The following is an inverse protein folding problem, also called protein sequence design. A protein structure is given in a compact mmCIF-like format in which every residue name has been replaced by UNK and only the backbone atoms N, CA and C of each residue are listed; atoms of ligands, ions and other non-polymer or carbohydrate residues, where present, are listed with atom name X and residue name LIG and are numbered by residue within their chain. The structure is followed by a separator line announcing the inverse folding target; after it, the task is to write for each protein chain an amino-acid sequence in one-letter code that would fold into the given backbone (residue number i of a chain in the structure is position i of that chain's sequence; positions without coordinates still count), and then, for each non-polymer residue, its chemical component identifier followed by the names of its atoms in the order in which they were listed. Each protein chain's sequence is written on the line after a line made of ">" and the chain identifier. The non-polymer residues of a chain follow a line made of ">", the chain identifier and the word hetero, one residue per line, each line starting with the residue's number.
data_IF_411215328290
#
_entry.id   IF_411215328290
#
_cell.length_a   1.000
_cell.length_b   1.000
_cell.length_c   1.000
_cell.angle_alpha   90.00
_cell.angle_beta   90.00
_cell.angle_gamma   90.00
#
_symmetry.space_group_name_H-M   'P 1'
#
loop_
_entity.id
_entity.type
_entity.pdbx_description
1 polymer ?
#
# COMPACT_ATOMS: atom_id res chain seq x y z
N UNK A 1 26.39 6.73 25.77
CA UNK A 1 24.87 6.65 26.36
C UNK A 1 23.85 7.25 25.22
N UNK A 2 23.05 6.64 24.83
CA UNK A 2 21.95 7.27 23.44
C UNK A 2 20.98 7.74 24.46
N UNK A 3 20.69 9.37 23.73
CA UNK A 3 19.26 9.93 24.42
C UNK A 3 18.45 9.46 23.90
N UNK A 4 17.39 8.85 24.99
CA UNK A 4 15.99 8.25 24.29
C UNK A 4 15.05 8.74 24.39
N UNK A 5 14.81 9.55 23.22
CA UNK A 5 13.42 10.62 23.51
C UNK A 5 11.94 10.03 23.90
N UNK A 6 11.60 10.93 24.85
CA UNK A 6 10.34 9.78 25.70
C UNK A 6 9.12 10.39 24.45
N UNK A 7 8.56 9.62 24.46
CA UNK A 7 7.83 9.27 23.29
C UNK A 7 6.12 9.89 23.91
N UNK A 8 6.19 10.93 23.31
CA UNK A 8 5.01 11.95 23.76
C UNK A 8 3.28 11.08 23.57
N UNK A 9 3.12 11.28 24.21
CA UNK A 9 1.52 10.72 24.94
C UNK A 9 0.51 11.43 24.16
N UNK A 10 -0.83 10.75 23.97
CA UNK A 10 -2.13 11.90 24.17
C UNK A 10 -2.12 12.72 24.56
N UNK A 11 -1.74 12.44 25.83
CA UNK A 11 -1.92 13.32 27.06
C UNK A 11 -1.09 14.12 27.19
N UNK A 12 0.51 14.43 27.01
CA UNK A 12 0.89 15.53 26.44
C UNK A 12 0.90 16.49 25.52
N UNK A 13 0.24 15.54 24.26
CA UNK A 13 -0.57 16.18 23.06
C UNK A 13 -1.20 17.32 23.44
N UNK A 14 -2.26 16.74 23.95
CA UNK A 14 -3.60 17.75 24.78
C UNK A 14 -3.10 18.86 25.78
N UNK A 15 -2.16 18.17 26.61
CA UNK A 15 -1.76 19.42 27.19
C UNK A 15 -0.70 20.49 26.64
N UNK A 16 0.12 20.28 25.92
CA UNK A 16 0.26 21.26 24.98
C UNK A 16 -0.09 21.93 23.96
N UNK A 17 -1.26 21.05 23.67
CA UNK A 17 -2.38 22.02 22.93
C UNK A 17 -3.26 23.15 23.62
N UNK A 18 -3.48 23.05 24.89
CA UNK A 18 -4.12 23.08 25.69
C UNK A 18 -3.50 25.12 26.38
N UNK A 19 -1.86 24.89 26.60
CA UNK A 19 -1.20 26.09 26.82
C UNK A 19 -0.97 26.73 25.72
N UNK A 20 -0.65 26.07 24.61
CA UNK A 20 -0.63 27.17 23.18
C UNK A 20 -1.97 27.97 22.97
N UNK A 21 -2.92 27.27 23.01
CA UNK A 21 -4.27 28.20 22.83
C UNK A 21 -4.64 29.54 23.75
N UNK A 22 -4.30 28.99 25.05
CA UNK A 22 -4.18 29.52 26.26
C UNK A 22 -3.33 31.09 26.29
N UNK A 23 -2.09 30.51 25.69
CA UNK A 23 -0.99 31.67 25.70
C UNK A 23 -1.24 32.46 24.33
N UNK A 24 -1.73 31.98 23.23
CA UNK A 24 -2.18 32.93 22.08
C UNK A 24 -3.25 33.55 22.49
N UNK A 25 -4.33 33.28 22.97
CA UNK A 25 -5.43 34.32 23.66
C UNK A 25 -4.94 35.32 24.71
N UNK A 26 -3.88 35.19 25.38
CA UNK A 26 -3.53 35.93 26.24
C UNK A 26 -2.36 37.08 25.51
N UNK A 27 -1.65 36.73 24.65
CA UNK A 27 -0.87 37.66 23.59
C UNK A 27 0.55 37.43 24.18
N UNK A 28 0.59 36.83 24.60
CA UNK A 28 2.00 35.64 24.75
C UNK A 28 2.73 34.98 23.54
N UNK A 29 3.74 35.55 22.87
CA UNK A 29 4.46 34.89 21.79
C UNK A 29 5.03 33.54 22.57
N UNK A 30 4.43 32.67 22.50
CA UNK A 30 5.70 31.27 22.51
C UNK A 30 6.25 31.13 21.54
N UNK A 31 7.45 31.32 21.65
CA UNK A 31 8.41 30.80 20.58
C UNK A 31 8.61 29.63 20.04
N UNK A 32 7.94 29.41 19.02
CA UNK A 32 7.60 28.58 17.55
C UNK A 32 9.08 27.79 17.89
N UNK A 33 8.75 26.82 18.59
CA UNK A 33 9.17 25.48 18.69
C UNK A 33 9.70 25.40 17.24
N UNK A 34 11.18 25.47 16.37
CA UNK A 34 11.59 24.65 15.80
C UNK A 34 10.27 24.27 14.38
N UNK A 35 10.28 25.14 13.99
CA UNK A 35 8.73 24.71 12.92
C UNK A 35 9.37 23.46 12.10
N UNK A 36 8.92 22.87 12.05
CA UNK A 36 8.88 21.48 11.04
C UNK A 36 9.05 22.00 10.27
N UNK A 37 10.26 21.57 9.42
CA UNK A 37 10.40 21.80 8.32
C UNK A 37 9.04 21.65 7.32
N UNK A 38 9.30 22.32 5.69
CA UNK A 38 8.02 21.84 4.87
C UNK A 38 7.72 19.96 4.77
N UNK A 39 6.68 19.74 5.55
CA UNK A 39 6.25 18.39 5.43
C UNK A 39 6.11 17.93 4.24
N UNK A 40 6.84 16.84 3.89
CA UNK A 40 6.61 16.30 2.32
C UNK A 40 5.71 15.27 2.29
N UNK A 41 4.93 16.10 0.80
CA UNK A 41 3.59 15.93 0.83
C UNK A 41 3.77 14.38 0.50
N UNK A 42 3.16 13.22 0.27
CA UNK A 42 3.14 12.36 -0.36
C UNK A 42 1.95 12.37 -1.61
N UNK A 43 2.35 11.99 -2.91
CA UNK A 43 1.41 12.01 -3.76
C UNK A 43 0.48 10.73 -3.60
N UNK A 44 -0.61 10.85 -3.95
CA UNK A 44 -1.69 9.48 -4.41
C UNK A 44 -2.12 9.92 -5.74
N UNK A 45 -2.84 9.17 -6.32
CA UNK A 45 -3.04 9.81 -7.63
C UNK A 45 -4.42 8.38 -8.15
N UNK A 46 -5.54 8.84 -8.22
CA UNK A 46 -6.56 8.04 -8.22
C UNK A 46 -7.17 7.82 -10.03
N UNK A 47 -7.12 6.46 -10.75
CA UNK A 47 -7.64 6.20 -12.02
C UNK A 47 -8.74 5.54 -11.91
N UNK A 48 -9.85 5.94 -12.66
CA UNK A 48 -10.66 5.08 -12.96
C UNK A 48 -11.20 5.16 -14.94
N UNK A 49 -11.67 3.67 -14.90
CA UNK A 49 -12.45 3.79 -16.73
C UNK A 49 -13.49 2.81 -15.71
N UNK A 50 -14.75 2.89 -17.05
CA UNK A 50 -16.00 2.15 -16.54
C UNK A 50 -15.78 1.19 -17.65
N UNK A 51 -14.64 0.43 -18.14
CA UNK A 51 -14.46 -0.59 -19.15
C UNK A 51 -13.44 -1.54 -18.25
N UNK A 52 -13.27 -0.92 -16.87
CA UNK A 52 -11.95 -1.95 -16.39
C UNK A 52 -12.70 -3.25 -16.25
N UNK A 53 -14.12 -3.12 -15.75
CA UNK A 53 -14.67 -4.51 -15.55
C UNK A 53 -16.00 -4.37 -16.32
N UNK A 54 -16.27 -5.76 -16.71
CA UNK A 54 -17.54 -6.06 -17.53
C UNK A 54 -18.68 -6.48 -17.28
N UNK A 55 -19.74 -6.56 -17.47
CA UNK A 55 -21.05 -7.00 -16.74
C UNK A 55 -21.21 -7.97 -15.52
N UNK A 56 -20.80 -8.89 -16.25
CA UNK A 56 -20.12 -10.57 -15.66
C UNK A 56 -19.42 -10.43 -14.83
N UNK A 57 -18.44 -8.89 -14.37
CA UNK A 57 -17.61 -9.23 -12.99
C UNK A 57 -15.79 -9.38 -13.72
N UNK A 58 -15.72 -9.69 -15.20
CA UNK A 58 -14.32 -10.22 -15.37
C UNK A 58 -13.38 -9.06 -15.87
N UNK A 59 -12.63 -8.49 -15.56
CA UNK A 59 -11.24 -7.63 -15.80
C UNK A 59 -10.93 -7.40 -17.04
N UNK A 60 -10.94 -6.31 -17.61
CA UNK A 60 -10.21 -6.11 -19.03
C UNK A 60 -8.82 -5.62 -19.07
N UNK A 61 -8.15 -6.46 -19.26
CA UNK A 61 -6.43 -6.35 -19.28
C UNK A 61 -5.88 -5.38 -19.70
N UNK A 62 -6.41 -4.78 -21.10
CA UNK A 62 -6.00 -3.78 -22.22
C UNK A 62 -6.63 -2.73 -21.20
N UNK A 63 -7.40 -2.65 -20.35
CA UNK A 63 -7.93 -0.93 -19.97
C UNK A 63 -7.49 -1.15 -18.44
N UNK A 64 -7.61 -2.14 -18.05
CA UNK A 64 -6.00 -2.01 -16.29
C UNK A 64 -4.88 -1.13 -16.83
N UNK A 65 -4.20 -2.56 -18.21
CA UNK A 65 -2.64 -1.44 -18.60
C UNK A 65 -2.61 0.07 -18.72
N UNK A 66 -3.89 0.33 -19.89
CA UNK A 66 -4.18 1.82 -20.11
C UNK A 66 -4.03 2.46 -18.75
N UNK A 67 -4.94 2.19 -17.53
CA UNK A 67 -5.56 2.53 -16.46
C UNK A 67 -4.08 2.96 -15.35
N UNK A 68 -3.41 1.64 -15.48
CA UNK A 68 -1.87 1.72 -14.75
C UNK A 68 -1.03 2.59 -15.54
N UNK A 69 -0.95 2.78 -16.86
CA UNK A 69 -0.03 3.41 -17.48
C UNK A 69 -0.40 5.21 -17.15
N UNK A 70 -1.43 5.20 -17.02
CA UNK A 70 -2.30 6.68 -16.76
C UNK A 70 -1.60 6.75 -15.62
N UNK A 71 -1.74 6.12 -14.36
CA UNK A 71 -1.82 6.22 -12.76
C UNK A 71 -0.41 6.67 -12.57
N UNK A 72 0.70 6.00 -13.46
CA UNK A 72 2.21 5.87 -13.15
C UNK A 72 2.75 7.05 -14.00
N UNK A 73 2.04 7.47 -14.83
CA UNK A 73 2.59 8.92 -15.82
C UNK A 73 2.38 10.20 -14.92
N UNK A 74 0.92 10.03 -14.04
CA UNK A 74 0.50 11.22 -13.14
C UNK A 74 1.16 10.99 -12.23
N UNK A 75 1.52 9.85 -10.96
CA UNK A 75 2.40 9.45 -10.21
C UNK A 75 3.63 10.26 -9.77
N UNK A 76 4.30 9.76 -11.19
CA UNK A 76 5.85 10.41 -11.46
C UNK A 76 6.37 11.84 -12.22
N UNK A 77 5.37 12.20 -12.40
CA UNK A 77 5.02 13.62 -13.48
C UNK A 77 5.84 13.40 -14.45
N UNK A 78 5.43 12.03 -14.86
CA UNK A 78 6.07 11.61 -16.56
C UNK A 78 5.23 11.53 -17.60
N UNK A 79 5.79 12.25 -19.03
CA UNK A 79 4.86 11.35 -20.61
C UNK A 79 4.26 10.33 -20.38
N UNK A 80 5.81 9.46 -20.42
CA UNK A 80 5.27 8.07 -20.91
C UNK A 80 5.44 6.84 -19.35
N UNK A 81 4.71 5.95 -19.20
CA UNK A 81 4.17 5.38 -18.02
C UNK A 81 6.09 4.51 -18.12
N UNK A 82 6.72 4.30 -19.12
CA UNK A 82 7.98 3.38 -19.01
C UNK A 82 8.58 4.48 -18.17
N UNK A 83 8.86 6.00 -18.51
CA UNK A 83 9.68 6.69 -17.71
C UNK A 83 9.88 6.46 -16.52
N UNK A 84 8.16 6.34 -15.83
CA UNK A 84 7.60 6.28 -14.49
C UNK A 84 8.58 5.44 -14.20
N UNK A 85 8.24 3.96 -14.56
CA UNK A 85 8.55 2.95 -14.45
C UNK A 85 10.28 2.94 -13.72
N UNK A 86 10.83 3.51 -14.65
CA UNK A 86 12.49 3.56 -14.74
C UNK A 86 12.37 4.17 -13.30
N UNK A 87 12.09 4.89 -12.39
CA UNK A 87 12.24 5.95 -11.50
C UNK A 87 12.22 4.89 -10.25
N UNK A 88 11.55 3.96 -10.18
CA UNK A 88 11.11 3.09 -9.42
C UNK A 88 11.69 1.56 -9.15
N UNK A 89 12.31 1.25 -10.79
CA UNK A 89 12.90 -0.25 -11.04
C UNK A 89 13.92 0.35 -11.60
N UNK A 90 14.89 -1.07 -11.33
CA UNK A 90 16.55 -0.91 -12.06
C UNK A 90 16.46 -2.65 -12.67
N UNK A 91 16.97 -2.29 -13.60
CA UNK A 91 17.32 -3.92 -14.43
C UNK A 91 18.05 -4.48 -13.63
N UNK A 92 18.74 -4.22 -12.51
CA UNK A 92 19.20 -5.48 -11.81
C UNK A 92 18.76 -5.58 -10.49
N UNK A 93 17.33 -5.20 -10.25
CA UNK A 93 16.59 -5.39 -9.24
C UNK A 93 16.10 -7.03 -9.46
N UNK A 94 15.85 -7.06 -8.12
CA UNK A 94 14.36 -8.78 -7.90
C UNK A 94 13.64 -7.76 -7.15
N UNK A 95 12.59 -8.35 -8.44
CA UNK A 95 11.29 -7.68 -7.92
C UNK A 95 9.98 -8.49 -7.21
N UNK A 96 10.11 -8.38 -6.08
CA UNK A 96 8.80 -8.87 -5.61
C UNK A 96 7.39 -8.15 -5.54
N UNK A 97 6.48 -9.14 -6.32
CA UNK A 97 4.82 -8.26 -6.89
C UNK A 97 4.13 -9.14 -5.23
N UNK A 98 3.96 -8.25 -4.39
CA UNK A 98 3.09 -8.53 -3.28
C UNK A 98 1.65 -8.52 -4.03
N UNK A 99 0.92 -9.63 -4.29
CA UNK A 99 -0.67 -9.84 -4.47
C UNK A 99 -1.55 -10.17 -3.06
N UNK A 100 -2.52 -10.61 -3.34
CA UNK A 100 -3.51 -11.33 -2.85
C UNK A 100 -4.42 -12.40 -3.07
N UNK A 101 -4.65 -13.19 -2.26
CA UNK A 101 -4.75 -14.67 -2.83
C UNK A 101 -6.19 -14.51 -1.59
N UNK A 102 -6.92 -13.40 -1.53
CA UNK A 102 -8.04 -13.78 -0.58
C UNK A 102 -9.80 -14.34 -1.63
N UNK A 103 -9.95 -15.60 -1.66
CA UNK A 103 -10.27 -16.51 -2.45
C UNK A 103 -11.84 -15.23 -2.44
N UNK A 104 -12.19 -14.84 -2.05
CA UNK A 104 -13.47 -13.74 -2.93
C UNK A 104 -13.30 -12.90 -3.37
N UNK A 105 -12.00 -12.04 -2.65
CA UNK A 105 -11.77 -10.54 -3.99
C UNK A 105 -10.18 -10.94 -3.70
N UNK A 106 -9.76 -11.80 -4.68
CA UNK A 106 -8.39 -11.66 -5.03
C UNK A 106 -7.75 -10.65 -5.83
N UNK A 107 -6.61 -10.30 -6.09
CA UNK A 107 -5.93 -9.82 -6.95
C UNK A 107 -6.14 -10.25 -8.34
N UNK A 108 -6.85 -9.69 -9.48
CA UNK A 108 -7.14 -10.31 -10.89
C UNK A 108 -5.49 -10.83 -11.09
N UNK A 109 -5.39 -11.61 -12.22
CA UNK A 109 -4.56 -12.24 -12.41
C UNK A 109 -4.03 -11.10 -13.91
N UNK A 110 -5.04 -10.32 -14.11
CA UNK A 110 -4.98 -9.35 -15.07
C UNK A 110 -4.23 -8.30 -14.67
N UNK A 111 -4.12 -7.53 -13.69
CA UNK A 111 -3.30 -6.49 -12.46
C UNK A 111 -2.03 -7.58 -12.42
N UNK A 112 -1.67 -8.47 -12.07
CA UNK A 112 -0.13 -9.24 -11.81
C UNK A 112 0.58 -9.22 -13.16
N UNK A 113 -0.23 -9.79 -14.04
CA UNK A 113 0.86 -9.57 -15.47
C UNK A 113 0.86 -8.09 -16.11
N UNK A 114 0.21 -7.49 -16.11
CA UNK A 114 0.31 -5.46 -16.25
C UNK A 114 1.15 -4.86 -15.22
N UNK A 115 1.54 -5.32 -14.22
CA UNK A 115 2.79 -5.01 -13.55
C UNK A 115 3.60 -5.78 -13.90
N UNK A 116 3.92 -6.59 -14.09
CA UNK A 116 5.07 -7.92 -14.61
C UNK A 116 5.26 -7.41 -15.70
N UNK A 117 4.59 -7.24 -16.54
CA UNK A 117 5.07 -6.57 -18.17
C UNK A 117 5.86 -5.61 -18.05
N UNK A 118 5.45 -4.51 -17.30
CA UNK A 118 5.76 -3.45 -17.15
C UNK A 118 7.56 -3.21 -16.46
N UNK A 119 7.49 -4.66 -15.37
CA UNK A 119 8.69 -4.67 -14.84
C UNK A 119 9.45 -5.29 -15.50
N UNK A 120 9.28 -6.26 -16.76
CA UNK A 120 10.01 -6.87 -17.47
C UNK A 120 10.84 -5.62 -18.95
N UNK A 121 9.61 -4.46 -18.82
CA UNK A 121 10.14 -3.37 -19.89
C UNK A 121 11.30 -2.87 -19.37
N UNK A 122 11.34 -2.72 -18.11
CA UNK A 122 12.35 -1.86 -17.38
C UNK A 122 13.66 -2.59 -17.69
N UNK A 123 13.65 -4.04 -18.11
CA UNK A 123 14.94 -4.69 -18.58
C UNK A 123 15.27 -5.68 -17.52
N UNK A 124 14.25 -6.14 -16.42
CA UNK A 124 14.30 -6.91 -15.35
C UNK A 124 14.14 -8.61 -16.05
N UNK A 125 15.08 -9.03 -15.87
CA UNK A 125 15.10 -10.70 -16.21
C UNK A 125 13.77 -10.96 -15.57
N UNK A 126 12.97 -12.05 -15.99
CA UNK A 126 11.48 -12.76 -15.62
C UNK A 126 12.06 -13.64 -14.32
N UNK A 127 13.04 -14.03 -14.35
CA UNK A 127 13.79 -15.57 -13.18
C UNK A 127 13.81 -14.69 -12.20
N UNK A 128 13.79 -13.30 -11.94
CA UNK A 128 14.34 -11.95 -11.06
C UNK A 128 12.91 -11.89 -10.59
N UNK A 129 11.81 -11.95 -11.47
CA UNK A 129 10.46 -11.56 -10.84
C UNK A 129 9.41 -12.41 -10.34
N UNK A 130 8.66 -12.13 -9.05
CA UNK A 130 8.30 -13.16 -8.65
C UNK A 130 6.67 -12.53 -7.78
N UNK A 131 5.76 -13.32 -8.51
CA UNK A 131 4.38 -12.83 -7.80
C UNK A 131 3.84 -13.74 -6.95
N UNK A 132 3.30 -13.45 -5.46
CA UNK A 132 3.45 -14.24 -4.44
C UNK A 132 2.28 -13.48 -3.13
N UNK A 133 1.69 -14.13 -2.49
CA UNK A 133 1.07 -13.39 -1.17
C UNK A 133 1.59 -14.38 -0.08
N UNK A 134 0.99 -15.66 -0.03
CA UNK A 134 1.10 -16.51 1.23
C UNK A 134 2.90 -16.76 1.20
N UNK A 135 3.05 -17.26 0.10
CA UNK A 135 4.26 -17.56 0.03
C UNK A 135 5.57 -17.66 -0.01
N UNK A 136 5.70 -15.89 0.51
CA UNK A 136 6.66 -14.74 0.73
C UNK A 136 7.74 -15.10 1.61
N UNK A 137 7.83 -16.02 2.29
CA UNK A 137 8.54 -16.34 3.28
C UNK A 137 9.35 -17.27 2.93
N UNK A 138 8.59 -18.56 1.87
CA UNK A 138 9.36 -19.27 1.20
C UNK A 138 9.76 -19.21 0.33
N UNK A 139 9.41 -18.10 -0.62
CA UNK A 139 10.27 -17.50 -2.00
C UNK A 139 11.21 -17.18 -2.28
N UNK A 140 11.89 -17.92 -3.02
CA UNK A 140 13.90 -17.10 -3.17
C UNK A 140 13.78 -15.83 -3.88
N UNK A 141 12.79 -15.30 -4.37
CA UNK A 141 12.52 -13.99 -5.37
C UNK A 141 12.15 -12.89 -4.08
N UNK A 142 11.18 -13.06 -3.10
CA UNK A 142 10.89 -12.48 -2.28
C UNK A 142 11.92 -12.40 -0.87
N UNK A 143 12.86 -13.30 -0.80
CA UNK A 143 13.78 -13.37 0.86
C UNK A 143 14.66 -12.48 -0.13
N UNK A 144 15.26 -12.78 -1.49
CA UNK A 144 16.56 -11.59 -2.30
C UNK A 144 15.69 -10.25 -2.97
N UNK A 145 14.70 -9.91 -2.30
CA UNK A 145 13.71 -8.71 -3.29
C UNK A 145 14.25 -7.61 -3.12
N UNK A 146 15.09 -6.57 -3.58
CA UNK A 146 15.69 -5.43 -3.94
C UNK A 146 14.49 -4.22 -3.85
N UNK A 147 13.39 -4.14 -4.48
CA UNK A 147 12.29 -3.55 -4.84
C UNK A 147 10.96 -4.74 -4.51
N UNK A 148 9.97 -4.05 -3.94
CA UNK A 148 8.53 -4.43 -3.74
C UNK A 148 7.62 -3.67 -4.26
N UNK A 149 6.61 -4.02 -4.89
CA UNK A 149 5.29 -3.68 -5.65
C UNK A 149 4.44 -4.38 -4.96
N UNK A 150 3.62 -3.47 -4.16
CA UNK A 150 2.50 -3.82 -3.30
C UNK A 150 0.96 -3.72 -3.92
N UNK A 151 0.65 -4.41 -3.93
CA UNK A 151 -0.81 -4.61 -4.78
C UNK A 151 -2.39 -5.59 -3.99
N UNK A 152 -3.18 -4.80 -3.88
CA UNK A 152 -4.28 -5.67 -3.31
C UNK A 152 -5.75 -5.21 -3.86
N UNK A 153 -7.17 -5.87 -3.64
CA UNK A 153 -8.45 -5.41 -3.73
C UNK A 153 -8.32 -4.60 -2.34
N UNK A 154 -9.03 -3.77 -2.16
CA UNK A 154 -9.39 -2.85 -0.90
C UNK A 154 -10.86 -3.58 -0.62
N UNK A 155 -11.05 -3.92 1.10
CA UNK A 155 -12.03 -4.09 1.76
C UNK A 155 -12.33 -3.70 3.09
N UNK A 156 -13.57 -3.69 3.47
CA UNK A 156 -13.54 -3.67 4.92
C UNK A 156 -13.12 -4.94 5.62
N UNK A 157 -12.51 -4.74 7.05
CA UNK A 157 -11.93 -5.70 7.66
C UNK A 157 -12.53 -5.51 9.11
N UNK A 158 -12.96 -6.45 9.70
CA UNK A 158 -13.06 -6.37 11.01
C UNK A 158 -12.58 -5.90 12.04
N UNK A 159 -11.14 -6.24 11.86
CA UNK A 159 -10.11 -6.08 13.33
C UNK A 159 -9.81 -4.32 13.36
N UNK A 160 -9.36 -4.29 12.30
CA UNK A 160 -8.79 -2.99 11.23
C UNK A 160 -9.77 -2.19 10.45
N UNK A 161 -10.77 -1.91 10.75
CA UNK A 161 -11.09 -0.81 10.10
C UNK A 161 -11.64 -1.11 8.26
N UNK A 162 -10.19 -1.56 7.82
CA UNK A 162 -9.86 -1.89 6.51
C UNK A 162 -8.63 -2.95 6.34
N UNK A 163 -8.63 -3.68 5.04
CA UNK A 163 -7.90 -4.39 4.47
C UNK A 163 -7.35 -3.59 3.68
N UNK A 164 -6.33 -2.67 3.33
CA UNK A 164 -5.87 -1.99 2.53
C UNK A 164 -4.11 -2.44 2.18
N UNK A 165 -3.22 -1.34 1.55
CA UNK A 165 -1.63 -2.06 0.89
C UNK A 165 -1.08 -2.49 2.36
N UNK A 166 -1.06 -1.34 3.78
CA UNK A 166 -0.50 -1.86 4.75
C UNK A 166 -0.45 -3.45 5.40
N UNK A 167 -2.45 -3.58 5.64
CA UNK A 167 -2.25 -5.10 5.70
C UNK A 167 -2.00 -6.17 4.87
N UNK A 168 -1.58 -5.94 3.40
CA UNK A 168 -1.65 -6.73 2.60
C UNK A 168 0.33 -7.33 3.23
N UNK A 169 1.14 -6.87 3.79
CA UNK A 169 2.01 -7.26 4.51
C UNK A 169 2.15 -8.02 5.46
N UNK A 170 1.04 -8.76 5.63
CA UNK A 170 1.16 -9.21 7.29
C UNK A 170 0.91 -10.66 6.97
N UNK A 171 1.86 -10.61 6.10
CA UNK A 171 2.23 -12.74 5.36
C UNK A 171 3.66 -12.36 5.32
N UNK A 172 4.67 -11.49 5.29
CA UNK A 172 5.94 -11.12 5.53
C UNK A 172 6.22 -11.57 7.36
N UNK A 173 5.35 -12.59 7.98
CA UNK A 173 5.67 -12.68 9.10
C UNK A 173 5.50 -14.44 9.35
N UNK A 174 5.95 -15.23 10.12
CA UNK A 174 5.40 -16.55 10.06
C UNK A 174 4.29 -16.85 10.97
N UNK A 175 4.02 -15.57 11.74
CA UNK A 175 3.01 -15.74 12.37
C UNK A 175 1.49 -14.63 12.43
N UNK A 176 1.27 -14.40 11.09
CA UNK A 176 -0.16 -13.32 11.61
C UNK A 176 -0.77 -12.99 12.37
N UNK A 177 -1.38 -13.27 13.30
CA UNK A 177 -1.86 -13.09 14.38
C UNK A 177 -1.85 -12.91 15.34
N UNK A 178 -0.37 -12.57 15.70
CA UNK A 178 0.67 -11.41 16.65
C UNK A 178 0.44 -10.36 15.98
N UNK A 179 -0.02 -9.84 14.91
CA UNK A 179 -0.31 -8.62 14.94
C UNK A 179 -1.82 -7.94 14.48
N UNK A 180 -3.04 -9.05 15.03
CA UNK A 180 -4.03 -8.56 15.39
C UNK A 180 -4.70 -7.80 16.67
N UNK A 181 -3.66 -7.83 17.75
CA UNK A 181 -4.04 -7.31 18.92
C UNK A 181 -4.14 -5.68 18.88
N UNK A 182 -4.92 -5.21 19.90
CA UNK A 182 -5.56 -3.80 19.92
C UNK A 182 -6.23 -3.38 18.26
N UNK A 183 -6.79 -3.98 17.62
CA UNK A 183 -7.56 -3.76 16.56
C UNK A 183 -6.42 -3.19 15.36
N UNK A 184 -5.60 -4.69 15.34
CA UNK A 184 -4.20 -4.39 13.94
C UNK A 184 -3.38 -3.34 14.43
N UNK A 185 -3.05 -2.43 15.84
CA UNK A 185 -2.63 -1.31 15.72
C UNK A 185 -1.24 -1.17 15.50
N UNK A 186 -0.46 -2.36 15.50
CA UNK A 186 0.87 -3.00 15.05
C UNK A 186 1.00 -3.33 13.90
N UNK A 187 0.25 -3.51 13.20
CA UNK A 187 0.55 -4.23 11.78
C UNK A 187 1.36 -3.49 10.69
N UNK A 188 1.60 -2.07 11.04
CA UNK A 188 2.67 -0.89 10.19
C UNK A 188 4.25 -1.83 11.32
N UNK A 189 4.28 -2.37 11.88
CA UNK A 189 5.97 -2.80 12.31
C UNK A 189 6.27 -3.55 11.66
N UNK A 190 5.44 -4.67 11.28
CA UNK A 190 6.14 -5.33 9.42
C UNK A 190 6.75 -4.58 8.35
N UNK A 191 6.73 -3.43 8.40
CA UNK A 191 6.97 -2.52 7.32
C UNK A 191 8.40 -2.27 7.46
N UNK A 192 8.78 -2.28 8.90
CA UNK A 192 10.24 -2.06 8.94
C UNK A 192 11.73 -3.59 9.58
N UNK A 193 10.56 -4.54 8.68
CA UNK A 193 11.74 -6.20 8.93
C UNK A 193 12.62 -5.73 8.00
N UNK A 194 13.96 -6.84 7.71
CA UNK A 194 14.48 -6.42 7.05
C UNK A 194 14.38 -7.04 5.35
N UNK A 195 13.29 -7.85 5.45
CA UNK A 195 12.43 -8.41 4.36
C UNK A 195 11.65 -7.14 3.69
N UNK A 196 11.21 -5.95 4.27
CA UNK A 196 10.37 -5.12 3.62
C UNK A 196 10.86 -3.90 3.77
N UNK A 197 12.05 -3.40 4.65
CA UNK A 197 12.17 -1.76 5.08
C UNK A 197 12.66 -1.56 4.06
N UNK A 198 12.47 -0.41 3.65
CA UNK A 198 12.95 0.80 2.29
C UNK A 198 12.78 -0.35 1.00
N UNK A 199 12.12 -1.52 0.80
CA UNK A 199 11.91 -1.86 -0.27
C UNK A 199 10.53 -1.80 -1.41
N UNK A 200 9.71 -1.38 -0.68
CA UNK A 200 8.48 -0.87 -1.26
C UNK A 200 8.14 0.10 -1.71
N UNK A 201 8.66 -0.27 -2.93
CA UNK A 201 8.76 1.39 -4.02
C UNK A 201 7.11 1.46 -4.52
N UNK A 202 6.00 0.91 -4.55
CA UNK A 202 4.68 1.47 -5.04
C UNK A 202 3.97 0.29 -4.36
N UNK A 203 2.79 1.44 -4.20
CA UNK A 203 1.64 0.66 -3.47
C UNK A 203 0.24 1.26 -4.45
N UNK A 204 -0.02 0.03 -5.22
CA UNK A 204 -1.30 0.03 -5.67
C UNK A 204 -2.72 -0.70 -5.14
N UNK A 205 -3.19 -0.08 -5.04
CA UNK A 205 -4.94 -0.28 -3.89
C UNK A 205 -6.11 -0.43 -5.17
N UNK A 206 -6.46 -1.47 -5.47
CA UNK A 206 -7.23 -2.05 -6.54
C UNK A 206 -9.14 -1.95 -5.78
N UNK A 207 -9.70 -0.97 -6.55
CA UNK A 207 -11.21 -0.64 -5.74
C UNK A 207 -11.44 -1.14 -7.27
N UNK A 208 -11.78 -2.56 -8.03
CA UNK A 208 -12.52 -2.50 -9.22
C UNK A 208 -14.08 -2.48 -8.70
N UNK A 209 -14.21 -3.79 -7.57
CA UNK A 209 -15.22 -4.28 -6.78
C UNK A 209 -15.34 -4.29 -5.10
N UNK A 210 -14.58 -3.31 -4.33
CA UNK A 210 -14.27 -2.82 -3.14
C UNK A 210 -15.55 -3.92 -2.19
N UNK A 211 -15.23 -4.00 -1.53
CA UNK A 211 -16.11 -4.60 -0.53
C UNK A 211 -16.29 -3.74 0.96
N UNK A 212 -17.88 -3.33 0.95
CA UNK A 212 -17.77 -1.81 1.96
C UNK A 212 -18.66 -2.24 3.38
N UNK A 213 -19.13 -3.52 3.79
CA UNK A 213 -19.46 -4.02 4.54
C UNK A 213 -18.85 -5.79 4.46
N UNK A 214 -18.73 -5.83 5.91
CA UNK A 214 -19.09 -7.32 6.78
C UNK A 214 -18.87 -7.64 8.28
N UNK A 215 -18.89 -8.79 8.14
CA UNK A 215 -18.95 -9.15 9.63
C UNK A 215 -18.13 -10.37 9.85
N UNK A 216 -17.43 -9.81 10.49
CA UNK A 216 -15.71 -10.59 10.85
C UNK A 216 -15.03 -10.54 10.26
N UNK A 217 -13.46 -11.71 10.41
CA UNK A 217 -12.01 -11.45 9.53
C UNK A 217 -12.38 -11.56 7.97
N UNK A 218 -13.00 -12.66 7.44
CA UNK A 218 -13.31 -13.60 6.51
C UNK A 218 -14.72 -13.53 5.80
N UNK A 219 -15.46 -12.02 6.15
CA UNK A 219 -17.20 -11.93 5.52
C UNK A 219 -16.82 -11.23 4.11
N UNK A 220 -17.56 -11.81 3.31
CA UNK A 220 -17.42 -11.31 2.05
C UNK A 220 -19.30 -11.58 1.24
N UNK A 221 -19.86 -11.08 0.67
CA UNK A 221 -21.20 -11.02 -0.09
C UNK A 221 -21.11 -9.68 -1.15
N UNK A 222 -21.40 -10.15 -2.03
CA UNK A 222 -21.45 -9.53 -2.87
C UNK A 222 -22.22 -8.31 -3.39
N UNK A 223 -22.85 -8.89 -2.28
CA UNK A 223 -24.27 -7.28 -1.82
C UNK A 223 -23.96 -5.89 -1.76
N UNK A 224 -22.57 -6.07 -0.96
CA UNK A 224 -22.05 -5.32 -0.19
C UNK A 224 -20.41 -4.96 -0.73
N UNK A 225 -20.47 -5.16 -2.02
CA UNK A 225 -19.43 -4.48 -3.26
C UNK A 225 -20.12 -4.09 -3.92
N UNK A 226 -19.38 -2.84 -4.78
CA UNK A 226 -19.91 -1.92 -6.04
C UNK A 226 -19.17 -1.80 -6.79
N UNK A 227 -19.62 -1.73 -7.90
CA UNK A 227 -18.64 -1.22 -9.18
C UNK A 227 -18.06 -0.36 -9.31
N UNK A 228 -16.91 0.02 -8.37
CA UNK A 228 -15.93 1.73 -8.66
C UNK A 228 -14.98 1.65 -9.52
N UNK A 229 -14.75 0.92 -10.72
CA UNK A 229 -13.68 0.38 -11.62
C UNK A 229 -12.43 1.74 -11.04
N UNK A 230 -11.89 1.00 -10.27
CA UNK A 230 -10.88 2.25 -9.92
C UNK A 230 -9.47 1.47 -9.29
#
# INVERSE_FOLDING_TARGET
>A
MGDSGKAITRRDFLRGATYATLAAAIGLQIEEGKSAGPVKKTRVVLVRDSGAIDAEGGVNARVIERMLDQAMASLFDKKESSDAWKTIVDPKDVVGIKSNVWGPLPTPEEVEQVIKSRVMEVGVPERNIGIDDRGVLRNPIFLKATALINVRPFKTHHWSGVGGCIKNYIMFVPEPQQYHGNSCADLAAIWRLPLVRDKTRLNILLLLTPLFHGIGPHHFDMTYTWDYKG
#
